data_IF_766506124138
#
_entry.id   IF_766506124138
#
_cell.length_a   1.000
_cell.length_b   1.000
_cell.length_c   1.000
_cell.angle_alpha   90.00
_cell.angle_beta   90.00
_cell.angle_gamma   90.00
#
_symmetry.space_group_name_H-M   'P 1'
#
loop_
_entity.id
_entity.type
_entity.pdbx_description
1 polymer ?
#
# COMPACT_ATOMS: atom_id res chain seq x y z
N UNK A 1 28.01 -16.31 25.08
CA UNK A 1 26.62 -16.74 25.40
C UNK A 1 25.78 -15.67 25.06
N UNK A 2 26.11 -14.72 23.51
CA UNK A 2 25.05 -13.51 23.20
C UNK A 2 23.94 -13.92 22.66
N UNK A 3 22.84 -13.66 23.14
CA UNK A 3 22.35 -13.53 22.40
C UNK A 3 21.90 -12.26 21.63
N UNK A 4 22.22 -12.76 20.01
CA UNK A 4 22.42 -12.24 18.89
C UNK A 4 20.93 -11.82 18.51
N UNK A 5 20.08 -10.43 18.89
CA UNK A 5 18.87 -9.99 18.86
C UNK A 5 18.66 -10.38 17.17
N UNK A 6 17.45 -11.29 16.96
CA UNK A 6 16.91 -12.09 15.07
C UNK A 6 16.34 -10.40 14.73
N UNK A 7 16.81 -10.21 13.80
CA UNK A 7 16.71 -8.96 12.86
C UNK A 7 14.78 -8.64 12.64
N UNK A 8 14.47 -8.00 13.45
CA UNK A 8 13.47 -7.23 13.42
C UNK A 8 13.13 -7.37 12.00
N UNK A 9 11.59 -7.86 11.58
CA UNK A 9 11.49 -7.89 9.99
C UNK A 9 11.46 -6.33 9.03
N UNK A 10 12.23 -6.54 8.49
CA UNK A 10 12.55 -4.94 7.52
C UNK A 10 10.95 -4.38 7.10
N UNK A 11 10.06 -3.33 7.79
CA UNK A 11 8.80 -2.90 7.50
C UNK A 11 9.10 -2.91 5.61
N UNK A 12 8.99 -3.63 4.85
CA UNK A 12 8.78 -2.75 3.43
C UNK A 12 8.51 -2.07 2.76
N UNK A 13 7.25 -1.07 3.67
CA UNK A 13 6.64 0.12 3.37
C UNK A 13 6.37 0.43 4.98
N UNK A 14 6.08 1.74 5.20
CA UNK A 14 4.99 2.47 6.09
C UNK A 14 3.72 2.90 6.19
N UNK A 15 3.28 2.48 6.93
CA UNK A 15 1.61 3.19 6.73
C UNK A 15 1.47 4.97 6.36
N UNK A 16 0.74 5.34 5.25
CA UNK A 16 0.27 6.61 5.27
C UNK A 16 -0.80 6.98 6.33
N UNK A 17 -0.10 8.25 7.33
CA UNK A 17 -0.88 8.54 8.27
C UNK A 17 -0.83 10.25 7.86
N UNK A 18 -2.51 10.72 8.71
CA UNK A 18 -3.07 11.94 8.58
C UNK A 18 -3.28 12.59 7.26
N UNK A 19 -4.74 12.62 7.33
CA UNK A 19 -5.47 13.53 6.54
C UNK A 19 -5.00 14.32 5.21
N UNK A 20 -3.87 15.13 5.69
CA UNK A 20 -3.04 15.86 4.79
C UNK A 20 -2.54 15.40 3.65
N UNK A 21 -1.76 14.20 4.16
CA UNK A 21 -0.65 13.42 3.33
C UNK A 21 -2.05 12.34 2.14
N UNK A 22 -2.87 11.94 2.78
CA UNK A 22 -3.66 11.59 1.93
C UNK A 22 -4.67 12.07 0.86
N UNK A 23 -4.87 13.28 1.33
CA UNK A 23 -5.22 14.34 0.42
C UNK A 23 -4.19 14.78 -0.67
N UNK A 24 -2.83 15.01 -0.43
CA UNK A 24 -1.59 14.84 -1.58
C UNK A 24 -1.47 14.01 -2.11
N UNK A 25 -1.70 12.56 -1.86
CA UNK A 25 -1.51 11.54 -2.84
C UNK A 25 -2.70 11.31 -3.42
N UNK A 26 -4.15 11.68 -2.71
CA UNK A 26 -5.04 11.62 -3.80
C UNK A 26 -4.99 12.24 -4.72
N UNK A 27 -4.12 13.34 -5.21
CA UNK A 27 -4.14 14.28 -6.41
C UNK A 27 -3.07 14.05 -7.25
N UNK A 28 -2.80 12.79 -6.73
CA UNK A 28 -1.63 12.28 -7.67
C UNK A 28 -2.34 11.29 -8.94
N UNK A 29 -1.59 10.88 -10.14
CA UNK A 29 -1.97 9.71 -11.51
C UNK A 29 -3.05 9.02 -10.15
N UNK A 30 -3.68 8.52 -11.54
CA UNK A 30 -4.95 7.16 -10.78
C UNK A 30 -3.89 6.12 -12.02
N UNK A 31 -3.81 4.63 -11.54
CA UNK A 31 -3.80 3.48 -12.32
C UNK A 31 -4.90 2.59 -11.58
N UNK A 32 -5.85 2.36 -13.22
CA UNK A 32 -6.94 1.43 -12.24
C UNK A 32 -6.64 -0.12 -12.96
N UNK A 33 -7.14 -0.65 -12.09
CA UNK A 33 -6.74 -2.27 -12.66
C UNK A 33 -8.25 -2.72 -11.99
N UNK A 34 -8.99 -4.00 -12.03
CA UNK A 34 -10.41 -4.66 -11.47
C UNK A 34 -9.93 -4.85 -10.32
N UNK A 35 -8.82 -4.57 -9.28
CA UNK A 35 -8.86 -5.29 -7.92
C UNK A 35 -8.83 -3.87 -7.28
N UNK A 36 -8.15 -2.66 -7.50
CA UNK A 36 -7.60 -1.32 -7.01
C UNK A 36 -7.48 -0.30 -8.29
N UNK A 37 -7.63 0.69 -7.31
CA UNK A 37 -6.97 1.62 -7.90
C UNK A 37 -6.08 2.39 -6.74
N UNK A 38 -4.63 2.67 -7.84
CA UNK A 38 -3.46 3.26 -7.30
C UNK A 38 -3.33 4.59 -7.37
N UNK A 39 -3.26 5.41 -6.57
CA UNK A 39 -2.79 6.43 -6.46
C UNK A 39 -1.27 6.99 -5.91
N UNK A 40 -0.39 7.69 -6.57
CA UNK A 40 1.00 8.02 -6.44
C UNK A 40 1.68 8.48 -6.43
N UNK A 41 2.11 9.81 -5.72
CA UNK A 41 3.60 10.58 -6.05
C UNK A 41 4.30 10.61 -5.11
N UNK A 42 5.48 11.01 -5.93
CA UNK A 42 7.03 11.06 -5.73
C UNK A 42 7.26 11.04 -4.13
N UNK A 43 8.57 10.37 -3.71
CA UNK A 43 8.65 10.72 -2.21
C UNK A 43 9.62 12.26 -2.17
N UNK A 44 8.81 12.92 -1.49
CA UNK A 44 9.25 14.23 -1.00
C UNK A 44 9.38 14.31 0.60
N UNK A 45 10.88 14.76 1.36
CA UNK A 45 10.63 14.75 2.29
C UNK A 45 10.00 16.16 2.81
N UNK A 46 9.63 16.30 4.00
CA UNK A 46 9.33 17.82 4.58
C UNK A 46 10.58 17.96 5.10
N UNK A 47 10.33 20.02 4.74
CA UNK A 47 11.55 20.77 5.10
C UNK A 47 12.20 19.95 6.34
N UNK A 48 13.50 20.25 6.48
CA UNK A 48 13.98 19.86 7.83
C UNK A 48 13.87 18.77 8.22
N UNK A 49 13.39 17.56 7.09
CA UNK A 49 13.72 16.43 7.35
C UNK A 49 14.82 15.15 6.68
N UNK A 50 15.44 14.34 7.36
CA UNK A 50 16.33 13.39 6.97
C UNK A 50 16.08 12.90 5.79
N UNK A 51 16.46 12.83 4.70
CA UNK A 51 15.53 12.39 3.48
C UNK A 51 16.27 10.81 3.55
N UNK A 52 14.94 10.07 3.85
CA UNK A 52 14.60 8.57 3.99
C UNK A 52 14.04 7.86 2.94
N UNK A 53 14.16 7.49 1.54
CA UNK A 53 13.60 7.53 0.84
C UNK A 53 12.94 5.85 0.98
N UNK A 54 11.49 5.51 1.61
CA UNK A 54 10.99 4.54 1.42
C UNK A 54 9.18 4.39 1.19
N UNK A 55 9.09 2.83 0.96
CA UNK A 55 7.61 3.35 0.05
C UNK A 55 6.41 3.59 1.50
N UNK A 56 5.20 4.72 1.50
CA UNK A 56 4.53 4.87 2.67
C UNK A 56 3.56 4.79 1.80
N UNK A 57 2.15 3.88 2.30
CA UNK A 57 1.23 3.08 1.82
C UNK A 57 -0.29 3.42 2.05
N UNK A 58 -1.19 3.81 2.16
CA UNK A 58 -2.51 3.87 2.54
C UNK A 58 -3.03 3.11 1.95
N UNK A 59 -4.05 2.10 2.77
CA UNK A 59 -5.00 1.44 2.27
C UNK A 59 -6.41 1.72 2.49
N UNK A 60 -7.16 2.00 1.40
CA UNK A 60 -8.44 2.53 1.74
C UNK A 60 -9.39 1.45 1.04
N UNK A 61 -10.42 0.95 1.87
CA UNK A 61 -11.82 -0.21 1.82
C UNK A 61 -12.88 1.16 2.16
N UNK A 62 -13.49 1.05 1.29
CA UNK A 62 -14.75 2.12 0.83
C UNK A 62 -16.20 1.10 1.70
N UNK A 63 -17.23 1.35 2.47
CA UNK A 63 -18.21 0.71 3.23
C UNK A 63 -19.05 0.23 1.87
N UNK A 64 -19.05 1.36 0.72
CA UNK A 64 -20.25 1.20 -0.49
C UNK A 64 -19.36 0.17 -1.02
N UNK A 65 -18.28 -0.23 -1.20
CA UNK A 65 -17.49 -1.50 -1.93
C UNK A 65 -17.66 -2.83 -1.20
N UNK A 66 -17.40 -2.72 0.00
CA UNK A 66 -16.93 -3.97 0.86
C UNK A 66 -17.99 -3.41 2.04
N UNK A 67 -19.27 -3.87 2.16
CA UNK A 67 -20.31 -3.65 3.26
C UNK A 67 -20.15 -4.03 4.55
N UNK A 68 -19.30 -5.36 4.88
CA UNK A 68 -19.11 -5.99 5.83
C UNK A 68 -17.55 -5.76 6.12
N UNK A 69 -17.76 -5.19 7.88
CA UNK A 69 -16.08 -5.62 7.79
C UNK A 69 -15.10 -6.52 8.08
N UNK A 70 -15.73 -7.40 8.20
CA UNK A 70 -15.08 -8.61 8.12
C UNK A 70 -14.00 -8.88 6.70
N UNK A 71 -15.19 -8.34 5.50
CA UNK A 71 -14.78 -8.45 4.13
C UNK A 71 -13.52 -7.47 4.32
N UNK A 72 -13.78 -6.02 4.59
CA UNK A 72 -13.07 -5.10 4.67
C UNK A 72 -11.82 -5.72 5.16
N UNK A 73 -11.60 -6.08 6.16
CA UNK A 73 -10.28 -6.42 6.99
C UNK A 73 -9.83 -7.65 5.99
N UNK A 74 -10.47 -8.70 5.88
CA UNK A 74 -9.77 -9.34 4.53
C UNK A 74 -8.86 -8.98 3.84
N UNK A 75 -10.19 -7.79 2.56
CA UNK A 75 -8.90 -7.03 1.63
C UNK A 75 -8.35 -6.21 2.30
N UNK A 76 -8.06 -6.00 3.04
CA UNK A 76 -6.93 -5.00 3.64
C UNK A 76 -5.59 -6.26 4.25
N UNK A 77 -6.00 -7.09 4.98
CA UNK A 77 -5.06 -8.04 5.14
C UNK A 77 -4.08 -8.48 3.65
N UNK A 78 -4.62 -9.09 2.79
CA UNK A 78 -4.66 -9.70 1.04
C UNK A 78 -3.93 -8.42 0.53
N UNK A 79 -4.24 -7.44 0.58
CA UNK A 79 -3.38 -5.77 0.14
C UNK A 79 -2.33 -5.84 0.90
N UNK A 80 -1.93 -5.76 1.98
CA UNK A 80 -1.14 -5.85 2.48
C UNK A 80 0.11 -6.93 2.66
N UNK A 81 -0.44 -8.21 2.70
CA UNK A 81 0.82 -9.23 2.76
C UNK A 81 1.02 -9.17 1.01
N UNK A 82 0.35 -9.31 0.55
CA UNK A 82 0.84 -9.15 -1.26
C UNK A 82 1.71 -7.84 -1.37
N UNK A 83 1.77 -6.18 -0.70
CA UNK A 83 2.40 -5.36 -0.41
C UNK A 83 4.03 -5.90 0.06
N UNK A 84 3.72 -6.65 1.46
CA UNK A 84 4.96 -6.82 2.02
C UNK A 84 5.60 -8.11 1.21
N UNK A 85 5.27 -8.81 0.37
CA UNK A 85 5.89 -9.83 -0.32
C UNK A 85 6.87 -9.18 -1.96
N UNK A 86 6.11 -7.79 -2.07
CA UNK A 86 6.33 -7.13 -3.61
C UNK A 86 7.24 -6.74 -3.71
N UNK A 87 7.38 -6.27 -4.45
CA UNK A 87 8.80 -5.24 -4.48
C UNK A 87 8.20 -3.83 -4.86
N UNK A 88 8.42 -2.52 -4.07
CA UNK A 88 7.86 -1.21 -4.02
C UNK A 88 8.66 -0.37 -4.28
N UNK A 89 8.58 0.23 -5.47
CA UNK A 89 9.10 1.90 -5.18
C UNK A 89 9.28 2.85 -4.04
N UNK A 90 10.25 3.45 -3.72
CA UNK A 90 10.41 4.67 -2.67
C UNK A 90 9.30 5.65 -2.93
N UNK A 91 7.62 5.68 -2.80
CA UNK A 91 6.91 6.51 -2.97
C UNK A 91 5.34 6.83 -1.82
N UNK A 92 5.12 8.06 -2.05
CA UNK A 92 4.11 7.90 -1.17
C UNK A 92 2.39 7.47 -1.97
N UNK A 93 1.58 6.77 -1.60
CA UNK A 93 0.77 5.96 -2.74
C UNK A 93 -0.47 5.66 -1.57
N UNK A 94 -1.54 5.53 -1.95
CA UNK A 94 -3.16 5.12 -1.64
C UNK A 94 -3.69 4.13 -2.53
N UNK A 95 -3.87 3.04 -2.22
CA UNK A 95 -4.79 1.82 -2.53
C UNK A 95 -6.07 1.90 -2.28
N UNK A 96 -6.70 2.22 -2.97
CA UNK A 96 -8.53 2.23 -3.22
C UNK A 96 -8.63 0.46 -3.48
N UNK A 97 -9.19 -0.11 -2.75
CA UNK A 97 -9.50 -1.54 -2.74
C UNK A 97 -10.81 -1.77 -3.39
N UNK A 98 -11.19 -2.78 -4.19
CA UNK A 98 -12.50 -3.21 -5.03
C UNK A 98 -12.71 -4.79 -4.42
N UNK A 99 -13.81 -4.98 -4.22
CA UNK A 99 -14.38 -6.31 -3.95
C UNK A 99 -13.87 -7.31 -5.07
N UNK A 100 -13.57 -7.44 -5.71
CA UNK A 100 -12.64 -8.08 -6.49
C UNK A 100 -11.20 -9.06 -5.87
N UNK A 101 -10.40 -8.11 -5.23
CA UNK A 101 -9.17 -8.22 -4.35
C UNK A 101 -9.66 -9.69 -3.23
N UNK A 102 -11.23 -9.96 -3.12
CA UNK A 102 -11.29 -11.32 -2.22
C UNK A 102 -11.60 -12.23 -2.68
N UNK A 103 -11.61 -12.29 -4.28
CA UNK A 103 -11.39 -14.02 -5.27
C UNK A 103 -10.76 -14.15 -6.05
N UNK A 104 -9.85 -13.05 -6.38
CA UNK A 104 -9.20 -13.28 -7.48
C UNK A 104 -7.74 -13.80 -6.45
N UNK A 105 -7.04 -14.70 -7.39
CA UNK A 105 -5.54 -15.17 -7.01
C UNK A 105 -4.49 -14.57 -6.37
N UNK A 106 -4.08 -14.70 -5.63
CA UNK A 106 -3.04 -14.27 -4.76
C UNK A 106 -1.74 -13.53 -5.08
N UNK A 107 -1.01 -14.77 -6.17
CA UNK A 107 0.17 -14.24 -7.07
C UNK A 107 -0.53 -13.16 -8.23
N UNK A 108 -1.38 -13.36 -8.79
CA UNK A 108 -2.50 -12.28 -9.65
C UNK A 108 -2.31 -11.43 -9.00
N UNK A 109 -3.34 -10.93 -7.49
CA UNK A 109 -2.76 -9.36 -7.49
C UNK A 109 -1.56 -8.94 -6.62
N UNK A 110 -0.71 -9.66 -6.59
CA UNK A 110 0.68 -9.46 -6.37
C UNK A 110 1.50 -8.59 -7.43
N UNK A 111 1.29 -9.68 -8.46
CA UNK A 111 1.62 -8.93 -9.80
C UNK A 111 1.17 -7.98 -10.10
N UNK A 112 -0.16 -7.78 -10.13
CA UNK A 112 -0.88 -6.43 -10.04
C UNK A 112 -0.24 -5.14 -9.41
N UNK A 113 0.17 -5.52 -8.33
CA UNK A 113 0.74 -4.72 -7.70
C UNK A 113 2.14 -4.20 -8.11
N UNK A 114 2.33 -5.04 -8.55
CA UNK A 114 4.08 -4.15 -8.73
C UNK A 114 4.27 -4.25 -10.04
N UNK A 115 2.89 -4.27 -11.02
CA UNK A 115 3.06 -3.80 -12.53
C UNK A 115 2.24 -1.95 -12.05
N UNK A 116 1.42 -2.17 -11.08
CA UNK A 116 1.09 -0.79 -11.23
C UNK A 116 1.94 0.00 -10.16
N UNK A 117 2.67 -0.52 -9.27
CA UNK A 117 3.80 0.31 -8.91
C UNK A 117 4.88 0.70 -9.51
N UNK A 118 5.39 -0.11 -10.86
CA UNK A 118 6.77 0.31 -11.49
C UNK A 118 5.98 1.44 -12.50
N UNK A 119 5.05 1.53 -13.31
CA UNK A 119 4.14 2.49 -13.65
C UNK A 119 4.29 3.79 -13.39
#
# INVERSE_FOLDING_TARGET
MDAGQSPKSIKRFVALKGDAEFRKVRKGPAIRTPYFTLRKVPYKPRHGQKYDPRPVVGIVTSKKALGKAVERNRARRRIREALRLGSIPPCKAIVMVNPEVLTVDFETLKRALEVAFAK
#
